data_IF_773081585091
#
_entry.id   IF_773081585091
#
_cell.length_a   1.000
_cell.length_b   1.000
_cell.length_c   1.000
_cell.angle_alpha   90.00
_cell.angle_beta   90.00
_cell.angle_gamma   90.00
#
_symmetry.space_group_name_H-M   'P 1'
#
loop_
_entity.id
_entity.type
_entity.pdbx_description
1 polymer ?
#
# COMPACT_ATOMS: atom_id res chain seq x y z
N UNK A 1 2.73 -3.16 -20.18
CA UNK A 1 3.08 -3.46 -21.67
C UNK A 1 2.49 -2.82 -22.43
N UNK A 2 1.22 -3.64 -22.88
CA UNK A 2 0.54 -3.46 -24.20
C UNK A 2 0.07 -2.32 -24.02
N UNK A 3 -0.89 -2.12 -22.74
CA UNK A 3 -1.33 -0.64 -22.73
C UNK A 3 -0.45 0.71 -22.74
N UNK A 4 0.94 0.65 -22.64
CA UNK A 4 1.94 1.62 -22.96
C UNK A 4 1.74 1.84 -25.00
N UNK A 5 2.05 0.58 -25.46
CA UNK A 5 1.86 0.38 -26.36
C UNK A 5 1.00 1.00 -28.18
N UNK A 6 -0.17 0.80 -26.90
CA UNK A 6 -1.15 1.15 -27.43
C UNK A 6 -1.59 3.05 -27.41
N UNK A 7 -0.92 3.21 -25.99
CA UNK A 7 -1.27 4.61 -25.83
C UNK A 7 0.35 5.32 -26.72
N UNK A 8 1.04 4.70 -27.06
CA UNK A 8 2.17 5.69 -27.71
C UNK A 8 1.77 5.42 -29.32
N UNK A 9 1.03 4.61 -29.97
CA UNK A 9 0.26 4.69 -31.22
C UNK A 9 -0.85 5.33 -31.57
N UNK A 10 -1.46 5.43 -30.70
CA UNK A 10 -2.60 6.70 -29.85
C UNK A 10 -2.17 8.02 -30.41
N UNK A 11 -1.05 8.03 -29.94
CA UNK A 11 0.07 9.12 -29.49
C UNK A 11 -0.71 10.00 -28.59
N UNK A 12 -1.04 9.45 -27.53
CA UNK A 12 -1.35 10.02 -26.12
C UNK A 12 -0.02 10.22 -25.06
N UNK A 13 0.81 9.51 -25.28
CA UNK A 13 1.79 9.10 -24.08
C UNK A 13 2.76 10.41 -24.53
N UNK A 14 2.91 11.55 -25.28
CA UNK A 14 3.78 12.90 -25.27
C UNK A 14 2.48 13.55 -24.61
N UNK A 15 1.26 14.04 -24.71
CA UNK A 15 0.52 14.58 -24.37
C UNK A 15 0.35 14.50 -22.52
N UNK A 16 0.07 13.11 -21.88
CA UNK A 16 0.31 12.46 -20.53
C UNK A 16 1.57 13.14 -19.92
N UNK A 17 3.13 12.69 -20.65
CA UNK A 17 3.94 13.45 -19.75
C UNK A 17 4.02 14.76 -20.26
N UNK A 18 3.67 15.84 -21.14
CA UNK A 18 3.42 17.45 -21.01
C UNK A 18 2.25 18.00 -19.71
N UNK A 19 1.78 16.72 -19.51
CA UNK A 19 0.63 16.93 -17.87
C UNK A 19 1.26 16.22 -16.91
N UNK A 20 2.65 15.95 -16.66
CA UNK A 20 3.45 15.10 -15.71
C UNK A 20 2.91 13.67 -15.15
N UNK A 21 2.54 13.26 -16.33
CA UNK A 21 1.97 12.02 -16.03
C UNK A 21 3.20 10.79 -16.83
N UNK A 22 3.99 10.19 -16.05
CA UNK A 22 4.91 9.18 -16.87
C UNK A 22 4.59 7.62 -16.05
N UNK A 23 4.99 7.01 -17.21
CA UNK A 23 5.06 5.61 -16.65
C UNK A 23 6.37 5.48 -15.62
N UNK A 24 5.71 4.89 -14.41
CA UNK A 24 6.81 4.73 -13.48
C UNK A 24 7.29 2.99 -13.23
N UNK A 25 6.07 2.11 -13.48
CA UNK A 25 6.24 0.68 -13.58
C UNK A 25 5.05 -0.28 -13.92
N UNK A 26 4.78 -1.51 -13.68
CA UNK A 26 3.86 -2.29 -14.02
C UNK A 26 3.42 -2.79 -12.64
N UNK A 27 2.19 -2.89 -12.63
CA UNK A 27 1.84 -3.98 -11.52
C UNK A 27 0.90 -3.27 -10.50
N UNK A 28 1.37 -3.47 -8.59
CA UNK A 28 0.74 -3.24 -7.50
C UNK A 28 1.78 -1.98 -7.22
N UNK A 29 1.44 -0.51 -7.50
CA UNK A 29 1.92 0.57 -6.74
C UNK A 29 1.43 1.50 -5.47
N UNK A 30 0.33 1.51 -6.09
CA UNK A 30 -0.18 2.12 -5.14
C UNK A 30 -0.88 1.91 -4.20
N UNK A 31 -1.91 0.40 -4.70
CA UNK A 31 -2.66 -0.45 -3.66
C UNK A 31 -1.27 -1.02 -2.60
N UNK A 32 -0.11 -1.37 -3.00
CA UNK A 32 0.82 -1.92 -1.89
C UNK A 32 1.07 -0.98 -0.92
N UNK A 33 0.91 0.16 -1.32
CA UNK A 33 1.60 1.62 -0.41
C UNK A 33 3.10 1.71 -1.34
N UNK A 34 2.99 1.75 -2.48
CA UNK A 34 4.54 1.61 -3.43
C UNK A 34 4.61 2.79 -4.04
N UNK A 35 3.50 4.15 -4.09
CA UNK A 35 3.72 4.93 -4.55
C UNK A 35 5.10 6.37 -4.56
N UNK A 36 6.12 5.94 -3.76
CA UNK A 36 6.99 6.69 -3.48
C UNK A 36 6.63 8.02 -2.37
N UNK A 37 7.57 8.58 -2.47
CA UNK A 37 7.50 10.22 -1.57
C UNK A 37 7.06 10.63 -2.16
N UNK A 38 7.03 11.97 -1.88
CA UNK A 38 6.67 13.27 -2.21
C UNK A 38 7.68 14.07 -2.57
N UNK A 39 7.84 14.77 -3.21
CA UNK A 39 8.85 16.09 -3.13
C UNK A 39 9.49 16.37 -1.49
N UNK A 40 10.47 16.80 -1.27
CA UNK A 40 10.03 17.17 0.33
C UNK A 40 10.28 18.81 0.53
N UNK A 41 9.95 19.45 -0.69
CA UNK A 41 9.07 21.16 -0.67
C UNK A 41 7.74 20.91 -0.87
N UNK A 42 7.45 19.97 -1.05
CA UNK A 42 5.88 19.81 -0.93
C UNK A 42 5.61 19.33 -0.12
N UNK A 43 6.21 18.54 0.68
CA UNK A 43 5.48 17.20 1.61
C UNK A 43 5.71 18.57 3.57
N UNK A 44 6.94 19.07 2.80
CA UNK A 44 7.41 20.36 3.98
C UNK A 44 5.99 21.59 4.25
N UNK A 45 6.00 22.30 2.66
CA UNK A 45 4.27 22.80 2.15
C UNK A 45 3.25 22.39 3.09
N UNK A 46 3.07 21.18 3.06
CA UNK A 46 1.86 20.55 3.57
C UNK A 46 1.92 20.35 5.26
N UNK A 47 2.72 20.67 5.62
CA UNK A 47 3.04 20.17 7.00
C UNK A 47 3.27 21.81 7.81
N UNK A 48 3.89 22.74 6.88
CA UNK A 48 4.35 23.96 7.23
C UNK A 48 2.36 24.93 7.57
N UNK A 49 1.81 24.68 6.29
CA UNK A 49 0.46 24.81 6.23
C UNK A 49 -0.54 24.22 6.36
N UNK A 50 -0.04 23.48 6.95
CA UNK A 50 -1.07 22.35 7.66
C UNK A 50 -2.37 22.47 6.48
N UNK A 51 -2.34 22.13 5.26
CA UNK A 51 -2.86 22.11 4.24
C UNK A 51 -3.39 20.42 3.75
N UNK A 52 -4.85 20.88 3.49
CA UNK A 52 -5.59 19.21 2.99
C UNK A 52 -5.46 18.89 1.48
N UNK A 53 -3.93 17.82 1.54
CA UNK A 53 -3.36 17.68 0.05
C UNK A 53 -4.76 16.39 0.09
N UNK A 54 -4.95 16.39 -1.74
CA UNK A 54 -5.84 15.09 -2.09
C UNK A 54 -5.09 14.34 -3.20
N UNK A 55 -5.60 13.21 -3.29
CA UNK A 55 -5.18 12.65 -4.35
C UNK A 55 -6.51 12.07 -5.81
N UNK A 56 -6.02 12.48 -6.83
CA UNK A 56 -7.54 11.44 -7.71
C UNK A 56 -6.40 10.77 -8.18
N UNK A 57 -7.11 9.14 -8.69
CA UNK A 57 -6.67 8.49 -8.86
C UNK A 57 -7.73 7.61 -9.74
N UNK A 58 -7.26 6.40 -10.60
CA UNK A 58 -7.77 5.69 -11.16
C UNK A 58 -7.27 4.53 -10.97
N UNK A 59 -8.03 3.20 -9.80
CA UNK A 59 -7.33 2.14 -9.83
C UNK A 59 -8.21 1.40 -8.47
N UNK A 60 -7.38 0.84 -7.65
CA UNK A 60 -7.51 -0.44 -6.75
C UNK A 60 -8.39 1.14 -5.39
N UNK A 61 -9.66 0.51 -4.85
CA UNK A 61 -10.30 1.19 -3.57
C UNK A 61 -9.36 1.28 -1.76
N UNK A 62 -8.51 0.57 -2.17
CA UNK A 62 -7.54 0.86 -0.76
C UNK A 62 -6.68 1.73 -0.71
N UNK A 63 -7.75 2.83 -0.27
CA UNK A 63 -6.63 4.50 -0.52
C UNK A 63 -6.15 4.51 1.71
N UNK A 64 -6.56 3.80 2.43
CA UNK A 64 -6.32 4.56 3.98
C UNK A 64 -4.70 4.21 4.09
N UNK A 65 -3.76 5.52 4.15
CA UNK A 65 -2.45 5.33 4.37
C UNK A 65 -1.90 4.60 3.35
N UNK A 66 -2.52 4.09 2.23
CA UNK A 66 -0.86 3.73 1.32
C UNK A 66 -0.51 4.28 -0.15
N UNK A 67 -1.66 5.76 -0.48
CA UNK A 67 -1.06 6.51 -1.04
C UNK A 67 -0.26 7.44 -0.98
N UNK A 68 -0.23 8.31 -0.04
CA UNK A 68 0.63 8.92 0.85
C UNK A 68 0.38 9.29 2.32
N UNK A 69 1.11 8.89 3.64
CA UNK A 69 0.66 9.54 4.54
C UNK A 69 0.42 11.08 4.59
N UNK A 70 1.09 11.98 4.01
CA UNK A 70 0.40 13.18 3.81
C UNK A 70 -0.93 13.87 2.74
N UNK A 71 -1.32 12.79 2.34
CA UNK A 71 -2.41 13.08 1.73
C UNK A 71 -3.85 12.47 2.55
N UNK A 72 -4.62 13.70 3.11
CA UNK A 72 -5.51 13.24 3.74
C UNK A 72 -6.83 12.85 3.06
N UNK A 73 -7.24 13.29 2.04
CA UNK A 73 -8.31 12.88 0.89
C UNK A 73 -7.97 12.09 -0.17
N UNK A 74 -8.79 11.42 -0.52
CA UNK A 74 -8.43 10.15 -1.36
C UNK A 74 -9.92 10.39 -2.07
N UNK A 75 -9.64 10.51 -3.56
CA UNK A 75 -10.75 10.47 -4.29
C UNK A 75 -10.24 8.95 -6.15
N UNK A 76 -11.58 8.02 -5.62
CA UNK A 76 -11.28 7.47 -7.12
C UNK A 76 -11.82 7.94 -8.16
N UNK A 77 -11.66 8.26 -9.46
CA UNK A 77 -12.17 8.72 -10.43
C UNK A 77 -11.67 7.67 -11.73
N UNK A 78 -12.59 7.96 -12.61
CA UNK A 78 -12.32 7.05 -14.33
C UNK A 78 -10.93 8.27 -14.77
N UNK A 79 -10.07 7.11 -15.50
CA UNK A 79 -8.66 7.90 -16.22
C UNK A 79 -9.06 9.56 -16.92
N UNK A 80 -10.02 9.74 -17.48
CA UNK A 80 -10.52 10.70 -17.97
C UNK A 80 -11.10 11.92 -17.05
N UNK A 81 -11.16 11.81 -16.07
CA UNK A 81 -11.59 12.55 -14.49
C UNK A 81 -10.00 13.19 -14.28
N UNK A 82 -9.21 11.77 -14.07
CA UNK A 82 -7.94 11.96 -13.36
C UNK A 82 -7.15 13.28 -14.35
N UNK A 83 -7.11 12.98 -15.77
CA UNK A 83 -7.04 13.98 -16.13
C UNK A 83 -7.01 15.21 -16.31
N UNK A 84 -8.53 15.46 -16.38
CA UNK A 84 -8.89 16.77 -15.95
C UNK A 84 -9.28 17.64 -14.53
N UNK A 85 -8.54 16.62 -13.86
CA UNK A 85 -8.25 17.26 -11.99
C UNK A 85 -6.91 17.87 -12.46
N UNK A 86 -6.33 16.54 -12.64
CA UNK A 86 -4.95 17.18 -13.48
C UNK A 86 -4.71 18.42 -13.74
N UNK A 87 -5.60 18.81 -15.03
CA UNK A 87 -5.51 20.13 -15.82
C UNK A 87 -6.15 21.18 -14.80
N UNK A 88 -7.14 21.17 -13.89
CA UNK A 88 -8.20 21.57 -13.20
C UNK A 88 -6.81 22.29 -11.93
N UNK A 89 -5.96 21.79 -11.64
CA UNK A 89 -4.94 21.41 -10.34
C UNK A 89 -5.73 21.44 -8.79
N UNK A 90 -6.93 21.57 -8.67
CA UNK A 90 -7.47 21.58 -7.42
C UNK A 90 -8.47 20.60 -7.68
N UNK A 91 -9.33 20.17 -6.42
CA UNK A 91 -10.54 19.57 -6.07
C UNK A 91 -11.65 20.68 -5.84
N UNK A 92 -11.51 21.93 -5.83
CA UNK A 92 -12.29 22.83 -4.97
C UNK A 92 -12.83 23.59 -6.39
N UNK A 93 -13.70 22.83 -6.98
CA UNK A 93 -14.81 23.11 -8.32
C UNK A 93 -15.29 22.47 -8.57
N UNK A 94 -16.54 22.99 -8.96
CA UNK A 94 -17.78 21.75 -9.91
C UNK A 94 -17.33 22.10 -10.98
N UNK A 95 -17.13 20.61 -11.68
CA UNK A 95 -16.52 20.49 -12.95
C UNK A 95 -17.31 20.27 -13.79
N UNK A 96 -18.51 21.09 -14.01
CA UNK A 96 -20.15 21.21 -14.97
C UNK A 96 -20.47 22.14 -15.11
N UNK A 97 -19.77 23.27 -13.96
CA UNK A 97 -20.27 25.37 -14.23
C UNK A 97 -18.67 25.60 -14.13
N UNK A 98 -18.08 25.38 -13.67
CA UNK A 98 -16.21 26.07 -13.21
C UNK A 98 -15.49 25.43 -14.82
N UNK A 99 -14.93 26.46 -15.20
CA UNK A 99 -13.61 26.24 -16.09
C UNK A 99 -12.39 25.43 -15.25
N UNK A 100 -12.29 24.38 -15.85
CA UNK A 100 -11.06 23.41 -15.77
C UNK A 100 -9.30 24.41 -15.73
N UNK A 101 -9.69 24.92 -17.00
CA UNK A 101 -8.46 26.17 -17.32
C UNK A 101 -8.41 27.06 -17.86
N UNK A 102 -7.51 28.14 -18.52
CA UNK A 102 -7.78 29.06 -19.27
C UNK A 102 -6.56 28.76 -20.31
N UNK A 103 -6.90 28.75 -21.85
CA UNK A 103 -6.34 29.23 -22.94
C UNK A 103 -4.98 30.66 -22.88
N UNK A 104 -3.69 30.81 -23.34
CA UNK A 104 -3.08 31.42 -23.76
C UNK A 104 -3.56 32.86 -23.84
N UNK A 105 -4.48 32.55 -24.77
CA UNK A 105 -5.44 34.04 -25.23
C UNK A 105 -6.39 34.38 -24.16
N UNK A 106 -6.63 33.27 -22.86
CA UNK A 106 -7.82 33.78 -21.44
C UNK A 106 -8.92 32.97 -21.91
N UNK A 107 -9.18 32.28 -22.50
CA UNK A 107 -10.46 32.08 -22.85
C UNK A 107 -10.84 30.64 -21.76
N UNK A 108 -11.89 30.71 -21.19
CA UNK A 108 -11.96 29.37 -20.33
C UNK A 108 -12.60 28.23 -20.67
N UNK A 109 -11.83 27.25 -20.14
CA UNK A 109 -11.71 25.78 -20.65
C UNK A 109 -12.48 24.58 -19.95
N UNK A 110 -13.79 24.36 -20.36
CA UNK A 110 -14.88 23.72 -19.48
C UNK A 110 -14.24 22.16 -20.05
N UNK A 111 -15.06 21.30 -19.03
CA UNK A 111 -14.94 20.15 -19.16
C UNK A 111 -15.83 19.29 -19.95
N UNK A 112 -16.62 19.90 -20.95
CA UNK A 112 -17.56 19.60 -21.62
C UNK A 112 -16.90 19.99 -23.35
N UNK A 113 -15.78 20.85 -23.50
CA UNK A 113 -14.87 20.96 -24.11
C UNK A 113 -13.92 19.99 -24.47
N UNK A 114 -13.32 19.27 -23.26
CA UNK A 114 -12.05 18.42 -23.43
C UNK A 114 -13.11 16.95 -23.49
N UNK A 115 -14.07 16.90 -23.47
CA UNK A 115 -14.72 15.29 -22.77
C UNK A 115 -15.11 15.16 -24.59
N UNK A 116 -14.12 13.51 -25.00
CA UNK A 116 -13.87 13.12 -26.16
C UNK A 116 -15.91 12.73 -26.33
N UNK A 117 -16.11 12.23 -27.70
CA UNK A 117 -17.05 11.76 -28.19
C UNK A 117 -17.22 10.35 -27.92
N UNK A 118 -18.09 9.56 -28.26
CA UNK A 118 -17.96 8.22 -28.53
C UNK A 118 -17.53 8.01 -29.78
N UNK A 119 -17.62 8.68 -30.45
CA UNK A 119 -17.27 8.16 -32.21
C UNK A 119 -15.77 8.26 -32.32
N UNK A 120 -15.21 9.41 -31.62
CA UNK A 120 -13.51 9.75 -31.24
C UNK A 120 -12.83 9.03 -30.43
N UNK A 121 -13.69 8.43 -29.36
CA UNK A 121 -12.86 7.21 -28.91
C UNK A 121 -12.91 6.10 -29.89
N UNK A 122 -13.76 5.52 -30.18
CA UNK A 122 -13.91 4.13 -30.88
C UNK A 122 -12.93 4.08 -32.53
N UNK A 123 -13.06 5.42 -33.14
CA UNK A 123 -11.89 5.66 -34.04
C UNK A 123 -10.62 5.41 -33.64
N UNK A 124 -9.72 6.20 -32.42
CA UNK A 124 -8.98 5.62 -31.88
C UNK A 124 -8.44 4.28 -31.09
N UNK A 125 -9.30 3.47 -30.66
CA UNK A 125 -9.71 2.35 -30.45
C UNK A 125 -9.81 0.88 -31.41
N UNK A 126 -10.17 1.51 -32.47
CA UNK A 126 -10.26 0.92 -33.73
C UNK A 126 -8.96 0.95 -34.96
N UNK A 127 -8.51 2.11 -34.48
CA UNK A 127 -6.81 2.40 -35.36
C UNK A 127 -6.10 1.72 -34.37
N UNK A 128 -5.92 1.56 -33.48
CA UNK A 128 -4.89 1.32 -32.60
C UNK A 128 -4.88 0.33 -31.55
N UNK A 129 -6.34 -0.79 -31.67
CA UNK A 129 -5.82 -1.73 -30.69
C UNK A 129 -6.35 -3.00 -31.37
N UNK A 130 -5.20 -3.67 -31.88
CA UNK A 130 -5.49 -4.74 -32.58
C UNK A 130 -4.96 -6.13 -32.33
N UNK A 131 -5.29 -7.51 -32.24
CA UNK A 131 -4.77 -8.38 -31.93
C UNK A 131 -3.51 -8.94 -32.04
N UNK A 132 -2.59 -7.89 -33.07
CA UNK A 132 -1.35 -8.05 -32.94
C UNK A 132 -0.82 -7.33 -32.17
N UNK A 133 -0.86 -6.33 -31.49
CA UNK A 133 -0.53 -5.61 -30.13
C UNK A 133 -0.11 -6.76 -29.21
N UNK A 134 -1.17 -7.47 -29.04
CA UNK A 134 -1.24 -8.45 -28.00
C UNK A 134 0.08 -9.78 -28.50
N UNK A 135 -0.07 -10.19 -29.32
CA UNK A 135 0.74 -11.23 -29.78
C UNK A 135 1.94 -11.07 -29.69
N UNK A 136 2.34 -9.81 -30.27
CA UNK A 136 3.73 -9.17 -30.37
C UNK A 136 4.56 -8.73 -28.49
N UNK A 137 3.45 -8.46 -27.80
CA UNK A 137 3.84 -8.38 -26.98
C UNK A 137 4.22 -9.50 -25.94
N UNK A 138 3.45 -10.29 -26.43
CA UNK A 138 3.02 -11.72 -25.70
C UNK A 138 4.16 -13.10 -25.97
N UNK A 139 4.64 -12.42 -27.07
CA UNK A 139 5.31 -13.47 -28.04
C UNK A 139 6.85 -13.89 -26.92
N UNK A 140 7.21 -13.46 -25.99
CA UNK A 140 8.41 -13.86 -25.63
C UNK A 140 7.90 -12.88 -24.01
N UNK A 141 7.57 -14.36 -23.39
CA UNK A 141 6.98 -13.67 -21.69
C UNK A 141 7.98 -14.70 -20.76
N UNK A 142 8.90 -15.71 -20.96
CA UNK A 142 9.68 -15.95 -20.76
C UNK A 142 11.04 -15.86 -20.54
N UNK A 143 11.19 -15.15 -21.66
CA UNK A 143 12.78 -14.69 -21.69
C UNK A 143 13.08 -13.92 -20.32
N UNK A 144 12.76 -12.97 -20.16
CA UNK A 144 12.57 -11.28 -19.59
C UNK A 144 13.97 -10.82 -20.42
N UNK A 145 14.19 -9.63 -19.27
CA UNK A 145 15.22 -8.84 -19.97
C UNK A 145 16.33 -9.12 -19.33
N UNK A 146 17.44 -8.42 -19.82
CA UNK A 146 18.70 -8.76 -19.48
C UNK A 146 19.29 -8.72 -18.00
N UNK A 147 18.24 -7.54 -17.40
CA UNK A 147 18.47 -7.70 -15.47
C UNK A 147 17.81 -9.05 -15.03
N UNK A 148 16.76 -9.18 -15.59
CA UNK A 148 16.39 -10.85 -15.19
C UNK A 148 17.15 -12.14 -15.32
N UNK A 149 17.39 -11.71 -16.65
CA UNK A 149 18.90 -12.55 -17.16
C UNK A 149 19.72 -13.29 -16.37
N UNK A 150 20.14 -11.76 -16.14
CA UNK A 150 21.08 -11.67 -14.99
C UNK A 150 21.74 -12.10 -13.43
N UNK A 151 20.18 -12.57 -12.83
CA UNK A 151 19.94 -12.87 -11.75
C UNK A 151 20.75 -14.47 -11.75
N UNK A 152 21.65 -14.28 -10.61
CA UNK A 152 22.13 -15.63 -10.70
C UNK A 152 20.96 -16.20 -9.83
N UNK A 153 21.10 -17.46 -9.88
CA UNK A 153 20.40 -18.41 -9.64
C UNK A 153 21.44 -19.39 -8.43
N UNK A 154 21.10 -19.32 -6.97
CA UNK A 154 21.82 -20.37 -6.52
C UNK A 154 22.11 -22.21 -6.61
N UNK A 155 22.61 -22.97 -7.26
CA UNK A 155 21.76 -24.20 -7.83
C UNK A 155 21.94 -24.93 -6.09
N UNK A 156 21.46 -26.50 -6.53
CA UNK A 156 21.46 -27.14 -4.78
C UNK A 156 19.71 -27.35 -4.80
N UNK A 157 19.61 -28.23 -4.06
CA UNK A 157 18.21 -28.57 -3.65
C UNK A 157 17.34 -27.86 -2.28
N UNK A 158 17.96 -27.22 -2.30
CA UNK A 158 17.95 -26.33 -0.79
C UNK A 158 18.09 -25.18 -1.54
N UNK A 159 16.89 -23.96 -1.02
CA UNK A 159 17.77 -22.81 -0.69
C UNK A 159 18.56 -22.03 0.47
N UNK A 160 19.34 -21.46 -0.02
CA UNK A 160 20.31 -20.76 1.25
C UNK A 160 19.60 -19.22 1.11
N UNK A 161 19.33 -18.98 2.61
CA UNK A 161 18.54 -17.68 2.58
C UNK A 161 19.66 -17.13 3.49
N UNK A 162 19.95 -15.74 2.90
CA UNK A 162 21.16 -14.95 2.67
C UNK A 162 20.37 -13.82 3.88
N UNK A 163 21.67 -13.43 4.21
CA UNK A 163 21.28 -12.32 5.43
C UNK A 163 20.70 -11.11 4.78
N UNK A 164 19.33 -10.51 4.80
CA UNK A 164 18.57 -9.65 4.36
C UNK A 164 17.57 -9.05 5.15
N UNK A 165 17.60 -7.70 5.10
CA UNK A 165 16.38 -7.04 5.99
C UNK A 165 14.57 -6.73 5.03
N UNK A 166 15.04 -7.38 3.82
CA UNK A 166 13.75 -8.03 2.95
C UNK A 166 12.88 -9.36 3.26
N UNK A 167 13.84 -10.49 2.92
CA UNK A 167 13.18 -11.36 3.04
C UNK A 167 14.03 -12.60 4.15
N UNK A 168 13.72 -12.47 5.03
CA UNK A 168 14.39 -13.94 5.97
C UNK A 168 13.13 -14.93 5.90
N UNK A 169 13.82 -16.09 6.19
CA UNK A 169 13.20 -17.52 6.74
C UNK A 169 12.22 -17.56 7.86
N UNK A 170 11.47 -17.37 7.37
CA UNK A 170 9.76 -17.57 8.59
C UNK A 170 10.58 -19.05 9.62
N UNK A 171 9.95 -18.83 10.80
CA UNK A 171 10.07 -20.10 11.65
C UNK A 171 8.81 -20.69 11.89
N UNK A 172 7.77 -20.68 11.14
CA UNK A 172 6.98 -21.09 10.85
C UNK A 172 6.71 -22.90 10.86
N UNK A 173 7.92 -23.45 10.45
CA UNK A 173 8.19 -24.91 10.01
C UNK A 173 8.90 -25.30 11.11
N UNK A 174 9.54 -24.25 12.07
CA UNK A 174 10.54 -25.04 13.09
C UNK A 174 9.99 -25.79 14.33
N UNK A 175 10.40 -26.92 14.04
CA UNK A 175 9.31 -27.62 15.06
C UNK A 175 8.59 -28.38 14.78
N UNK A 176 7.60 -28.63 13.48
CA UNK A 176 6.75 -29.12 13.18
C UNK A 176 6.95 -30.26 12.71
N UNK A 177 5.95 -31.18 13.46
CA UNK A 177 5.99 -32.69 13.18
C UNK A 177 5.04 -33.38 11.98
N UNK A 178 5.52 -34.23 11.96
CA UNK A 178 4.38 -34.94 10.78
C UNK A 178 3.18 -34.94 10.80
N UNK A 179 2.72 -35.14 12.01
CA UNK A 179 1.41 -34.99 11.82
C UNK A 179 0.97 -33.69 13.08
N UNK A 180 0.10 -33.29 13.07
CA UNK A 180 -0.77 -32.07 13.61
C UNK A 180 -0.61 -32.28 15.11
N UNK A 181 -0.40 -31.71 16.14
CA UNK A 181 -0.82 -31.63 17.90
C UNK A 181 -1.87 -31.54 17.58
N UNK A 182 -2.44 -32.57 18.99
CA UNK A 182 -3.93 -32.34 19.21
C UNK A 182 -4.15 -31.18 19.96
N UNK A 183 -5.53 -30.30 19.44
CA UNK A 183 -6.26 -28.99 19.68
C UNK A 183 -6.00 -29.48 21.62
N UNK A 184 -5.25 -27.96 22.08
CA UNK A 184 -5.50 -27.75 23.64
C UNK A 184 -6.60 -27.39 24.37
N UNK A 185 -6.86 -26.73 25.41
CA UNK A 185 -8.15 -25.59 25.89
C UNK A 185 -7.31 -24.69 26.39
N UNK A 186 -7.93 -23.34 25.65
CA UNK A 186 -6.97 -22.17 25.46
C UNK A 186 -7.08 -21.39 27.58
N UNK A 187 -6.37 -21.41 28.18
CA UNK A 187 -6.80 -21.48 29.46
C UNK A 187 -5.46 -20.07 29.93
N UNK A 188 -6.16 -19.40 31.13
CA UNK A 188 -5.29 -18.28 31.31
C UNK A 188 -5.04 -17.39 30.40
N UNK A 189 -5.80 -17.32 29.15
CA UNK A 189 -5.38 -16.30 28.32
C UNK A 189 -5.27 -14.93 28.55
N UNK A 190 -5.03 -13.70 28.15
CA UNK A 190 -4.87 -12.40 28.49
C UNK A 190 -5.42 -11.81 26.88
N UNK A 191 -6.53 -11.38 27.02
CA UNK A 191 -6.89 -10.04 25.79
C UNK A 191 -5.58 -8.99 25.39
N UNK A 192 -5.15 -8.84 24.28
CA UNK A 192 -4.60 -8.26 23.82
C UNK A 192 -4.61 -7.16 23.25
N UNK A 193 -5.77 -7.19 21.89
CA UNK A 193 -6.56 -6.40 21.60
C UNK A 193 -8.13 -6.80 21.70
N UNK A 194 -9.05 -5.96 21.88
CA UNK A 194 -10.14 -5.78 21.65
C UNK A 194 -10.92 -5.10 21.04
N UNK A 195 -11.30 -5.00 19.41
CA UNK A 195 -11.72 -3.89 18.38
C UNK A 195 -13.21 -4.20 17.99
N UNK A 196 -14.25 -2.97 17.59
CA UNK A 196 -15.23 -3.63 16.81
C UNK A 196 -15.39 -3.82 15.63
N UNK A 197 -16.86 -3.90 15.46
CA UNK A 197 -16.95 -4.22 13.72
C UNK A 197 -16.21 -3.98 12.71
N UNK A 198 -16.00 -4.74 11.27
CA UNK A 198 -15.39 -4.22 9.98
C UNK A 198 -14.02 -3.82 10.56
N UNK A 199 -13.15 -4.45 10.98
CA UNK A 199 -11.76 -4.50 11.00
C UNK A 199 -11.19 -5.15 10.00
N UNK A 200 -10.71 -4.65 8.98
CA UNK A 200 -10.36 -5.18 8.00
C UNK A 200 -8.81 -5.69 7.82
N UNK A 201 -7.99 -6.40 6.84
CA UNK A 201 -7.15 -6.87 6.99
C UNK A 201 -5.64 -6.10 6.67
N UNK A 202 -6.13 -4.46 6.56
CA UNK A 202 -5.30 -3.44 6.56
C UNK A 202 -5.27 -2.96 8.16
N UNK A 203 -6.36 -3.38 8.98
CA UNK A 203 -5.83 -2.80 10.50
C UNK A 203 -5.18 -3.80 10.68
N UNK A 204 -5.04 -4.89 10.59
CA UNK A 204 -4.46 -6.59 11.29
C UNK A 204 -2.90 -6.81 10.37
N UNK A 205 -2.73 -5.96 9.50
CA UNK A 205 -1.65 -6.12 8.32
C UNK A 205 -1.45 -5.20 7.62
N UNK A 206 -0.77 -4.12 8.10
CA UNK A 206 -0.87 -3.11 7.34
C UNK A 206 0.42 -2.86 5.92
N UNK A 207 0.08 -2.23 5.06
CA UNK A 207 1.67 -2.00 3.91
C UNK A 207 2.14 -0.40 4.12
N UNK A 208 1.14 0.26 4.54
CA UNK A 208 1.78 1.69 4.99
C UNK A 208 3.51 1.92 4.94
N UNK A 209 3.96 3.15 5.08
CA UNK A 209 5.30 3.61 5.81
C UNK A 209 5.45 3.14 6.73
N UNK A 210 6.74 2.87 7.55
CA UNK A 210 6.96 2.03 8.77
C UNK A 210 7.83 3.47 9.65
N UNK A 211 7.07 3.72 10.65
CA UNK A 211 7.39 5.07 11.61
C UNK A 211 8.96 4.46 12.75
N UNK A 212 9.51 5.70 12.45
CA UNK A 212 10.60 5.32 13.12
C UNK A 212 10.84 5.16 14.27
N UNK A 213 9.90 5.12 15.26
CA UNK A 213 9.46 5.12 16.71
C UNK A 213 8.63 3.53 17.05
N UNK A 214 8.08 3.21 15.59
CA UNK A 214 7.54 1.77 15.66
C UNK A 214 8.27 0.66 16.15
N UNK A 215 7.73 -0.14 16.75
CA UNK A 215 8.42 -1.35 16.84
C UNK A 215 9.33 -2.12 15.56
N UNK A 216 9.24 -1.72 14.56
CA UNK A 216 9.48 -2.14 12.96
C UNK A 216 10.64 -1.14 12.83
N UNK A 217 10.24 0.02 13.09
CA UNK A 217 11.15 1.01 13.08
C UNK A 217 12.60 0.88 13.87
N UNK A 218 12.64 0.42 15.39
CA UNK A 218 13.74 0.41 16.04
C UNK A 218 14.09 -0.73 15.50
N UNK A 219 13.30 -2.43 15.00
CA UNK A 219 13.93 -3.58 14.64
C UNK A 219 14.95 -3.16 13.46
N UNK A 220 14.47 -1.99 12.36
CA UNK A 220 15.06 -2.05 10.96
C UNK A 220 16.97 -1.28 11.78
N UNK A 221 16.41 0.04 12.54
CA UNK A 221 17.24 1.24 12.83
C UNK A 221 18.46 -0.01 13.73
N UNK A 222 18.28 -0.83 14.68
CA UNK A 222 18.96 -2.07 15.10
C UNK A 222 19.59 -2.79 13.80
N UNK A 223 19.17 -2.83 12.99
CA UNK A 223 19.63 -3.96 11.66
C UNK A 223 20.51 -3.28 10.83
N UNK A 224 20.89 -1.64 11.14
CA UNK A 224 21.19 -0.95 10.32
C UNK A 224 20.70 -0.13 9.23
N UNK A 225 19.93 -0.28 9.45
CA UNK A 225 18.82 0.46 8.39
C UNK A 225 18.17 1.81 8.62
N UNK A 226 19.25 2.80 7.46
CA UNK A 226 19.27 4.42 7.71
C UNK A 226 17.14 4.66 7.60
N UNK A 227 16.84 5.38 8.42
CA UNK A 227 15.38 5.87 8.41
C UNK A 227 14.89 6.28 6.83
N UNK A 228 15.34 6.72 6.28
CA UNK A 228 15.20 7.11 4.76
C UNK A 228 14.81 6.27 3.58
N UNK A 229 15.59 4.60 4.10
CA UNK A 229 15.52 3.61 3.68
C UNK A 229 14.15 2.53 4.15
N UNK A 230 13.90 2.48 4.97
CA UNK A 230 12.69 1.85 5.69
C UNK A 230 11.83 1.66 4.99
N UNK A 231 11.14 2.19 4.06
CA UNK A 231 10.68 1.82 3.04
C UNK A 231 9.11 1.44 3.56
N UNK A 232 8.30 0.72 3.19
CA UNK A 232 6.92 -0.14 4.09
C UNK A 232 7.12 -1.19 4.09
N UNK A 233 5.71 -1.53 4.85
CA UNK A 233 5.55 -2.86 5.44
C UNK A 233 5.33 -3.55 4.06
N UNK A 234 3.98 -3.43 3.09
CA UNK A 234 4.36 -4.33 1.91
C UNK A 234 5.35 -4.07 1.18
N UNK A 235 6.70 -3.45 1.27
CA UNK A 235 8.03 -3.86 0.67
C UNK A 235 8.90 -4.85 1.20
N UNK A 236 8.70 -4.95 2.91
CA UNK A 236 9.39 -5.77 3.50
C UNK A 236 8.31 -7.12 4.13
N UNK A 237 7.47 -7.41 3.02
CA UNK A 237 6.30 -8.56 3.35
C UNK A 237 7.34 -9.60 3.26
N UNK A 238 7.83 -10.41 3.27
CA UNK A 238 9.17 -11.33 2.92
C UNK A 238 9.84 -11.35 4.59
N UNK A 239 9.88 -10.13 5.07
CA UNK A 239 10.42 -10.29 6.47
C UNK A 239 9.40 -10.38 7.50
N UNK A 240 9.35 -11.95 8.21
CA UNK A 240 8.42 -11.77 9.29
C UNK A 240 8.86 -11.11 10.41
N UNK A 241 10.01 -10.64 10.85
CA UNK A 241 10.10 -10.06 12.01
C UNK A 241 9.70 -8.19 11.40
N UNK A 242 9.44 -8.07 10.54
CA UNK A 242 8.65 -6.24 10.23
C UNK A 242 7.84 -6.56 10.35
N UNK A 243 6.66 -7.69 9.97
CA UNK A 243 5.50 -7.72 9.99
C UNK A 243 4.83 -8.45 11.10
N UNK A 244 5.34 -8.98 11.92
CA UNK A 244 4.74 -9.27 12.95
C UNK A 244 4.93 -7.85 14.35
N UNK A 245 6.18 -7.01 14.31
CA UNK A 245 6.06 -5.91 14.52
C UNK A 245 4.91 -4.85 13.80
N UNK A 246 4.46 -5.09 12.80
CA UNK A 246 3.33 -4.39 12.45
C UNK A 246 2.58 -4.90 12.80
N UNK A 247 1.61 -6.00 13.28
CA UNK A 247 0.63 -6.09 13.14
C UNK A 247 -0.13 -5.72 14.59
N UNK A 248 -1.55 -4.93 13.69
CA UNK A 248 -2.16 -4.01 14.30
C UNK A 248 -1.53 -2.61 14.09
N UNK A 249 -0.34 -2.35 13.42
CA UNK A 249 0.17 -1.07 13.88
C UNK A 249 -0.88 0.15 12.56
N UNK A 250 -1.80 -0.08 11.92
CA UNK A 250 -3.15 0.44 11.98
C UNK A 250 -3.30 2.14 12.37
N UNK A 251 -2.45 2.93 12.08
CA UNK A 251 -2.60 4.54 12.57
C UNK A 251 -4.17 4.63 13.33
N UNK A 252 -4.94 4.30 12.61
CA UNK A 252 -6.66 4.64 13.02
C UNK A 252 -7.44 2.97 13.51
N UNK A 253 -6.43 2.65 13.83
CA UNK A 253 -6.95 1.24 15.11
C UNK A 253 -7.84 1.71 16.20
N UNK A 254 -8.98 1.41 16.81
CA UNK A 254 -9.47 1.88 17.70
C UNK A 254 -10.06 0.83 18.27
N UNK A 255 -8.08 0.45 19.95
CA UNK A 255 -8.79 -0.58 20.73
C UNK A 255 -9.15 0.00 21.83
N UNK A 256 -10.53 -0.80 22.15
CA UNK A 256 -11.12 -0.60 23.30
C UNK A 256 -10.44 -0.83 24.63
N UNK A 257 -9.48 -1.59 24.68
CA UNK A 257 -9.12 -1.59 26.30
C UNK A 257 -8.20 -0.53 26.20
N UNK A 258 -7.66 0.78 25.62
CA UNK A 258 -7.85 1.88 25.36
C UNK A 258 -8.08 2.83 25.25
N UNK A 259 -9.67 3.23 25.57
CA UNK A 259 -10.31 4.34 25.09
C UNK A 259 -9.79 5.52 24.93
N UNK A 260 -10.09 6.00 23.57
CA UNK A 260 -9.93 7.00 23.10
C UNK A 260 -8.50 7.78 22.36
N UNK A 261 -8.00 6.33 22.61
CA UNK A 261 -6.74 6.06 21.34
C UNK A 261 -6.79 5.68 20.01
N UNK A 262 -6.06 6.07 18.87
CA UNK A 262 -5.56 5.84 17.94
C UNK A 262 -4.37 4.79 17.80
N UNK A 263 -4.10 3.80 16.92
CA UNK A 263 -3.01 3.43 16.78
C UNK A 263 -2.73 2.14 17.25
N UNK A 264 -1.39 1.70 17.28
CA UNK A 264 -0.97 0.80 17.84
C UNK A 264 -0.37 0.88 19.04
N UNK A 265 -1.94 0.91 20.28
CA UNK A 265 -1.44 0.80 21.36
C UNK A 265 -2.55 0.21 22.35
N UNK A 266 -1.88 -0.54 23.33
CA UNK A 266 -2.95 -1.58 24.14
C UNK A 266 -2.45 -1.44 25.63
N UNK A 267 -2.87 -1.73 26.34
CA UNK A 267 -2.45 -2.14 27.64
C UNK A 267 -1.48 -3.25 28.46
N UNK A 268 -1.14 -3.13 28.94
CA UNK A 268 -0.21 -4.75 30.05
C UNK A 268 -0.97 -4.02 31.29
N UNK A 269 -1.75 -5.41 31.21
CA UNK A 269 -2.67 -5.60 32.47
C UNK A 269 -2.10 -6.02 33.73
N UNK A 270 -0.70 -6.77 34.09
CA UNK A 270 0.48 -6.86 34.93
C UNK A 270 0.97 -5.79 35.58
N UNK A 271 1.20 -4.66 34.72
CA UNK A 271 1.85 -3.47 35.12
C UNK A 271 0.93 -2.18 34.90
N UNK A 272 -0.31 -2.44 33.89
CA UNK A 272 -0.98 -1.23 33.88
C UNK A 272 -0.38 -0.29 32.72
N UNK A 273 0.51 -0.37 32.11
CA UNK A 273 1.58 0.46 31.47
C UNK A 273 0.89 0.54 30.02
N UNK A 274 0.43 1.90 29.41
CA UNK A 274 -0.09 2.01 27.93
C UNK A 274 1.66 1.15 27.13
N UNK A 275 1.48 0.54 26.29
CA UNK A 275 2.63 0.21 25.26
C UNK A 275 2.30 0.55 23.82
N UNK A 276 3.13 -0.25 22.89
CA UNK A 276 2.52 -0.83 21.67
C UNK A 276 2.06 -2.06 21.93
N UNK A 277 1.11 -2.46 20.48
CA UNK A 277 0.48 -4.08 20.96
C UNK A 277 1.46 -4.97 20.64
N UNK A 278 2.72 -5.06 20.27
CA UNK A 278 3.92 -5.51 19.88
C UNK A 278 4.73 -5.46 21.11
N UNK A 279 5.02 -5.21 22.11
CA UNK A 279 5.40 -4.96 22.65
C UNK A 279 4.65 -5.52 24.10
N UNK A 280 3.44 -5.11 24.34
CA UNK A 280 2.28 -6.15 25.36
C UNK A 280 2.64 -6.83 24.77
N UNK A 281 2.81 -7.49 23.49
CA UNK A 281 2.74 -9.64 22.94
C UNK A 281 3.58 -10.05 23.88
N UNK A 282 5.05 -9.44 23.37
CA UNK A 282 6.09 -9.93 23.79
C UNK A 282 6.49 -10.02 25.67
N UNK A 283 6.27 -9.03 26.16
CA UNK A 283 5.81 -8.79 27.60
C UNK A 283 5.41 -10.18 28.02
N UNK A 284 4.03 -10.49 27.31
CA UNK A 284 3.00 -11.71 27.72
C UNK A 284 4.08 -12.75 27.24
N UNK A 285 4.56 -12.97 25.83
CA UNK A 285 5.38 -14.03 25.66
C UNK A 285 5.99 -14.50 26.44
N UNK A 286 7.15 -13.78 27.39
CA UNK A 286 8.02 -14.27 28.40
C UNK A 286 7.41 -14.69 29.78
N UNK A 287 6.32 -14.29 29.27
CA UNK A 287 5.59 -15.27 30.83
C UNK A 287 4.80 -16.38 30.85
N UNK A 288 4.80 -17.09 29.35
CA UNK A 288 4.39 -17.58 28.45
C UNK A 288 2.63 -17.52 28.72
N UNK A 289 2.35 -16.40 28.81
CA UNK A 289 0.44 -16.13 28.89
C UNK A 289 0.26 -15.92 27.23
N UNK A 290 -0.66 -17.22 26.99
CA UNK A 290 -1.74 -17.19 25.69
C UNK A 290 -2.36 -15.51 25.65
N UNK A 291 -2.53 -15.31 24.50
CA UNK A 291 -3.33 -13.68 24.41
C UNK A 291 -4.46 -14.55 23.03
N UNK A 292 -5.39 -13.63 23.36
CA UNK A 292 -6.57 -13.59 22.80
C UNK A 292 -7.17 -12.43 22.01
N UNK A 293 -7.11 -11.81 20.69
CA UNK A 293 -8.02 -10.86 20.24
C UNK A 293 -9.05 -11.03 20.10
N UNK A 294 -10.31 -10.01 20.50
CA UNK A 294 -11.65 -10.04 20.50
C UNK A 294 -11.83 -9.06 19.72
N UNK A 295 -12.78 -9.63 18.59
CA UNK A 295 -13.46 -8.71 17.69
C UNK A 295 -15.00 -8.59 17.86
N UNK A 296 -15.49 -7.69 16.52
CA UNK A 296 -16.87 -7.65 16.38
C UNK A 296 -17.57 -8.44 14.85
N UNK A 297 -18.05 -7.73 14.11
CA UNK A 297 -18.08 -8.59 13.05
C UNK A 297 -17.56 -8.32 12.25
N UNK A 298 -17.91 -8.64 10.88
CA UNK A 298 -16.40 -8.58 9.65
C UNK A 298 -14.52 -8.52 9.41
N UNK A 299 -14.35 -9.19 11.03
CA UNK A 299 -13.66 -9.22 11.24
C UNK A 299 -12.75 -10.04 10.15
N UNK A 300 -11.40 -9.21 9.39
CA UNK A 300 -10.70 -9.69 8.64
C UNK A 300 -10.86 -9.68 7.41
N UNK A 301 -12.46 -9.70 6.96
CA UNK A 301 -12.37 -8.78 5.54
C UNK A 301 -12.07 -7.99 4.46
N UNK A 302 -11.59 -8.05 3.14
CA UNK A 302 -10.76 -7.29 2.51
C UNK A 302 -9.82 -8.03 1.64
N UNK A 303 -8.65 -7.32 1.25
CA UNK A 303 -7.56 -8.00 0.68
C UNK A 303 -7.44 -9.48 1.49
N UNK A 304 -7.01 -10.14 0.29
CA UNK A 304 -6.38 -11.54 0.82
C UNK A 304 -4.69 -11.47 1.39
N UNK A 305 -4.85 -11.30 2.51
CA UNK A 305 -3.28 -11.30 3.28
C UNK A 305 -2.81 -12.15 4.31
N UNK A 306 -1.68 -12.43 3.57
CA UNK A 306 -1.30 -13.77 4.52
C UNK A 306 -0.60 -13.34 5.73
N UNK A 307 -0.29 -12.40 5.87
CA UNK A 307 0.01 -11.84 7.45
C UNK A 307 -1.00 -11.45 8.15
N UNK A 308 -2.24 -11.22 7.65
CA UNK A 308 -3.29 -10.83 8.60
C UNK A 308 -3.93 -12.62 9.04
N UNK A 309 -3.51 -13.61 8.52
CA UNK A 309 -3.80 -14.69 9.19
C UNK A 309 -2.98 -15.17 9.99
N UNK A 310 -1.81 -15.08 9.79
CA UNK A 310 -0.28 -15.18 10.61
C UNK A 310 -0.33 -14.04 11.90
#
# INVERSE_FOLDING_TARGET
QVVTDYLARAGLLDNLEALGYYLVGYGCTTCIGNAGPLPAPISEAIHQGNLLATSVLSGNRNFEGRIHPDVRANYLASPPLVVAYAIAGTMNLDPYHDPLATTADGAPVYLKDLWPTSAEIEAIVTSTIHAENFAEKYADVFSGNDDWRAIEVPGGSRYTWPESTYVRKPPFFDGMGATPAPLEPVSGARCLVKVGDSITTDHISPAGAIGADSPAGRYLSDAGVAVEDFNSYGSRRGNHEVMMRGTFANVRLKNELVPGSEGSVTVHFPTRSRMSIYDAAMAYAEQEVPLVVIAGREYGTGSSRDWAAK
#
